data_IF_085541716632
#
_entry.id   IF_085541716632
#
_cell.length_a   1.000
_cell.length_b   1.000
_cell.length_c   1.000
_cell.angle_alpha   90.00
_cell.angle_beta   90.00
_cell.angle_gamma   90.00
#
_symmetry.space_group_name_H-M   'P 1'
#
loop_
_entity.id
_entity.type
_entity.pdbx_description
1 polymer ?
#
# COMPACT_ATOMS: atom_id res chain seq x y z
N UNK A 1 -24.70 -20.08 32.29
CA UNK A 1 -24.09 -21.19 31.30
C UNK A 1 -23.50 -20.36 30.36
N UNK A 2 -23.74 -19.69 29.64
CA UNK A 2 -23.22 -19.07 27.96
C UNK A 2 -21.95 -18.28 28.64
N UNK A 3 -21.08 -18.33 29.60
CA UNK A 3 -19.50 -17.67 29.45
C UNK A 3 -18.62 -18.18 29.00
N UNK A 4 -18.28 -19.80 29.46
CA UNK A 4 -17.47 -20.53 28.92
C UNK A 4 -17.41 -21.04 27.73
N UNK A 5 -18.54 -20.98 26.22
CA UNK A 5 -18.45 -20.86 25.76
C UNK A 5 -17.86 -19.46 24.73
N UNK A 6 -18.39 -18.71 25.48
CA UNK A 6 -17.63 -17.01 24.60
C UNK A 6 -16.38 -17.34 25.17
N UNK A 7 -16.02 -18.08 26.25
CA UNK A 7 -14.12 -17.78 26.32
C UNK A 7 -13.04 -18.95 25.37
N UNK A 8 -14.43 -19.87 25.04
CA UNK A 8 -13.30 -20.58 23.90
C UNK A 8 -14.12 -20.22 22.51
N UNK A 9 -14.73 -18.83 22.07
CA UNK A 9 -14.57 -18.60 20.62
C UNK A 9 -13.84 -17.80 20.50
N UNK A 10 -12.99 -18.10 19.01
CA UNK A 10 -11.76 -16.86 18.94
C UNK A 10 -12.66 -15.55 19.13
N UNK A 11 -11.72 -15.23 19.38
CA UNK A 11 -12.43 -13.02 19.14
C UNK A 11 -12.84 -12.87 18.19
N UNK A 12 -13.62 -12.24 17.42
CA UNK A 12 -13.72 -11.62 16.17
C UNK A 12 -12.82 -10.33 15.88
N UNK A 13 -12.50 -10.04 17.40
CA UNK A 13 -12.07 -8.53 17.59
C UNK A 13 -10.34 -8.98 17.02
N UNK A 14 -10.20 -10.33 16.79
CA UNK A 14 -8.04 -10.00 16.48
C UNK A 14 -8.19 -9.91 15.31
N UNK A 15 -9.15 -10.66 14.29
CA UNK A 15 -9.08 -9.99 12.59
C UNK A 15 -8.79 -8.70 12.70
N UNK A 16 -9.77 -7.76 13.26
CA UNK A 16 -9.45 -6.48 13.29
C UNK A 16 -8.82 -5.45 13.61
N UNK A 17 -7.96 -6.21 14.74
CA UNK A 17 -6.76 -6.10 15.63
C UNK A 17 -5.91 -6.31 14.13
N UNK A 18 -5.48 -7.45 13.83
CA UNK A 18 -4.37 -7.48 12.51
C UNK A 18 -4.57 -7.00 11.24
N UNK A 19 -5.97 -6.36 10.94
CA UNK A 19 -6.10 -5.30 9.88
C UNK A 19 -5.74 -3.85 9.86
N UNK A 20 -5.78 -3.73 11.00
CA UNK A 20 -5.48 -2.02 11.70
C UNK A 20 -4.14 -1.92 11.92
N UNK A 21 -3.25 -3.47 12.45
CA UNK A 21 -2.08 -3.60 12.41
C UNK A 21 -1.34 -3.48 11.19
N UNK A 22 -1.83 -4.10 10.48
CA UNK A 22 -0.92 -3.83 8.80
C UNK A 22 -1.27 -2.41 7.72
N UNK A 23 -2.72 -1.91 8.11
CA UNK A 23 -3.20 -0.49 7.50
C UNK A 23 -2.06 0.68 8.12
N UNK A 24 -1.64 0.53 9.93
CA UNK A 24 -0.40 0.89 9.93
C UNK A 24 0.91 0.82 9.36
N UNK A 25 1.54 -0.05 9.13
CA UNK A 25 2.72 -0.66 8.24
C UNK A 25 2.59 -0.45 7.38
N UNK A 26 1.19 -0.54 6.01
CA UNK A 26 1.11 -0.10 4.73
C UNK A 26 1.05 1.51 4.84
N UNK A 27 0.82 2.24 6.14
CA UNK A 27 1.14 4.05 5.69
C UNK A 27 2.50 3.70 6.27
N UNK A 28 3.40 3.61 7.35
CA UNK A 28 4.61 3.92 7.29
C UNK A 28 5.54 3.50 6.18
N UNK A 29 5.36 2.23 5.29
CA UNK A 29 5.79 1.76 4.03
C UNK A 29 5.79 2.93 3.19
N UNK A 30 4.49 3.30 2.51
CA UNK A 30 4.42 4.62 2.09
C UNK A 30 5.06 6.36 2.12
N UNK A 31 4.77 6.12 3.54
CA UNK A 31 5.54 7.15 4.33
C UNK A 31 7.07 7.11 4.21
N UNK A 32 7.81 5.93 4.32
CA UNK A 32 9.49 5.57 4.02
C UNK A 32 9.21 6.10 2.32
N UNK A 33 8.66 5.54 1.28
CA UNK A 33 8.78 5.30 0.09
C UNK A 33 8.69 6.83 -0.27
N UNK A 34 7.74 7.58 0.10
CA UNK A 34 7.65 9.11 -0.07
C UNK A 34 9.46 9.81 0.42
N UNK A 35 9.93 9.42 1.45
CA UNK A 35 10.88 10.06 1.81
C UNK A 35 12.25 9.61 0.69
N UNK A 36 11.97 8.17 0.68
CA UNK A 36 13.08 7.53 -0.79
C UNK A 36 12.85 8.51 -1.68
N UNK A 37 11.74 8.66 -2.02
CA UNK A 37 11.90 9.83 -3.24
C UNK A 37 11.97 11.01 -2.81
N UNK A 38 11.82 11.66 -1.68
CA UNK A 38 12.12 12.77 -1.49
C UNK A 38 13.56 13.72 -2.19
N UNK A 39 14.42 12.42 -2.37
CA UNK A 39 15.91 13.06 -2.71
C UNK A 39 17.03 12.74 -1.48
N UNK A 40 16.45 11.88 -0.60
CA UNK A 40 17.59 11.74 0.77
C UNK A 40 19.11 11.58 0.62
N UNK A 41 20.06 12.13 1.11
CA UNK A 41 21.62 11.59 0.62
C UNK A 41 21.81 9.95 1.26
N UNK A 42 20.87 9.41 2.26
CA UNK A 42 20.99 7.86 2.17
C UNK A 42 19.87 6.95 1.60
N UNK A 43 20.09 6.99 0.53
CA UNK A 43 19.17 6.30 -0.35
C UNK A 43 19.41 4.87 0.24
N UNK A 44 20.52 3.83 0.26
CA UNK A 44 20.42 2.78 1.28
C UNK A 44 19.70 2.89 2.05
N UNK A 45 20.10 3.46 3.21
CA UNK A 45 19.19 3.88 4.29
C UNK A 45 17.62 3.43 4.16
N UNK A 46 16.90 4.53 3.48
CA UNK A 46 15.79 4.61 2.44
C UNK A 46 14.56 3.48 2.18
N UNK A 47 15.79 2.49 1.01
CA UNK A 47 15.33 1.19 0.69
C UNK A 47 15.17 0.65 1.80
N UNK A 48 15.98 0.86 2.64
CA UNK A 48 15.91 -0.78 3.33
C UNK A 48 15.00 -0.71 4.36
N UNK A 49 14.23 0.71 4.69
CA UNK A 49 13.31 1.29 5.66
C UNK A 49 12.07 0.73 4.94
N UNK A 50 12.11 0.76 3.55
CA UNK A 50 10.57 0.38 2.84
C UNK A 50 10.72 -0.81 2.87
N UNK A 51 11.68 -1.63 2.58
CA UNK A 51 12.00 -3.04 2.71
C UNK A 51 11.68 -3.71 4.22
N UNK A 52 12.25 -3.27 5.27
CA UNK A 52 11.55 -3.09 6.87
C UNK A 52 10.36 -3.16 6.65
N UNK A 53 9.73 -2.47 6.55
CA UNK A 53 7.74 -1.89 6.54
C UNK A 53 7.19 -3.38 5.81
N UNK A 54 7.77 -3.96 4.49
CA UNK A 54 7.27 -4.98 3.62
C UNK A 54 7.24 -6.38 4.22
N UNK A 55 8.74 -6.50 5.07
CA UNK A 55 8.44 -7.51 6.19
C UNK A 55 7.47 -7.70 6.93
N UNK A 56 7.19 -6.70 7.42
CA UNK A 56 6.54 -6.51 9.21
C UNK A 56 4.87 -6.94 8.26
N UNK A 57 4.27 -6.37 7.08
CA UNK A 57 3.68 -6.29 6.75
C UNK A 57 2.93 -7.75 6.41
N UNK A 58 4.05 -8.64 5.62
CA UNK A 58 4.15 -10.15 5.49
C UNK A 58 3.90 -10.74 6.68
N UNK A 59 4.43 -10.57 7.58
CA UNK A 59 4.70 -11.53 9.44
C UNK A 59 2.92 -11.07 9.55
N UNK A 60 2.34 -9.97 9.45
CA UNK A 60 0.47 -10.14 10.03
C UNK A 60 0.12 -10.43 8.75
N UNK A 61 0.56 -10.66 7.32
CA UNK A 61 -0.62 -11.53 6.36
C UNK A 61 -0.75 -13.02 6.96
N UNK A 62 0.83 -13.68 7.27
CA UNK A 62 0.78 -14.73 7.70
C UNK A 62 -0.02 -14.76 9.02
N UNK A 63 0.04 -14.00 9.87
CA UNK A 63 -1.06 -14.09 11.34
C UNK A 63 -2.57 -14.50 10.88
N UNK A 64 -2.82 -13.52 9.76
CA UNK A 64 -3.86 -13.34 9.59
C UNK A 64 -4.48 -14.93 8.72
N UNK A 65 -3.41 -15.34 7.83
CA UNK A 65 -3.55 -16.19 7.17
C UNK A 65 -4.17 -17.86 8.03
N UNK A 66 -3.15 -17.62 8.97
CA UNK A 66 -2.60 -18.60 9.82
C UNK A 66 -4.59 -18.52 10.94
N UNK A 67 -5.19 -17.63 11.35
CA UNK A 67 -6.16 -17.29 12.00
C UNK A 67 -7.47 -17.59 11.26
N UNK A 68 -7.51 -17.71 9.65
CA UNK A 68 -8.39 -17.65 9.18
C UNK A 68 -8.32 -19.65 9.09
N UNK A 69 -7.52 -19.99 9.06
CA UNK A 69 -7.42 -21.75 8.71
C UNK A 69 -7.28 -22.00 10.88
N UNK A 70 -7.52 -21.66 11.21
CA UNK A 70 -7.82 -22.02 12.61
C UNK A 70 -9.12 -21.63 12.76
N UNK A 71 -9.67 -20.34 12.75
CA UNK A 71 -11.24 -20.16 13.62
C UNK A 71 -12.12 -21.11 12.61
N UNK A 72 -12.73 -21.77 13.18
CA UNK A 72 -14.16 -22.47 12.96
C UNK A 72 -15.11 -20.92 12.77
N UNK A 73 -15.39 -20.08 13.49
CA UNK A 73 -16.04 -19.05 12.76
C UNK A 73 -15.38 -17.54 12.69
N UNK A 74 -15.66 -17.00 11.32
CA UNK A 74 -15.11 -15.50 11.13
C UNK A 74 -16.01 -14.26 11.30
N UNK A 75 -15.92 -13.34 11.61
CA UNK A 75 -16.29 -12.09 11.54
C UNK A 75 -17.56 -11.87 9.99
N UNK A 76 -16.65 -12.50 8.76
CA UNK A 76 -17.31 -12.11 7.62
C UNK A 76 -17.20 -13.31 6.96
N UNK A 77 -16.95 -13.08 5.43
CA UNK A 77 -16.43 -14.58 4.42
C UNK A 77 -14.90 -14.53 4.63
N UNK A 78 -14.67 -15.55 4.77
CA UNK A 78 -13.02 -16.28 4.55
C UNK A 78 -12.11 -15.37 2.95
N UNK A 79 -13.29 -15.05 2.20
CA UNK A 79 -12.47 -15.09 0.66
C UNK A 79 -12.57 -13.57 1.14
N UNK A 80 -13.35 -12.86 1.53
CA UNK A 80 -13.01 -11.49 1.52
C UNK A 80 -12.12 -10.83 2.37
N UNK A 81 -11.86 -11.83 3.57
CA UNK A 81 -10.58 -11.79 4.56
C UNK A 81 -9.38 -11.95 4.28
N UNK A 82 -9.34 -13.04 3.11
CA UNK A 82 -8.23 -12.92 2.81
C UNK A 82 -7.53 -12.03 1.51
N UNK A 83 -8.80 -11.33 0.67
CA UNK A 83 -8.41 -10.51 -0.52
C UNK A 83 -8.25 -9.29 0.54
N UNK A 84 -8.84 -9.00 1.32
CA UNK A 84 -8.35 -7.41 2.20
C UNK A 84 -7.22 -7.48 2.45
N UNK A 85 -6.65 -8.79 3.25
CA UNK A 85 -5.29 -8.70 3.64
C UNK A 85 -4.42 -8.94 2.70
N UNK A 86 -4.53 -9.42 1.28
CA UNK A 86 -3.86 -9.63 0.22
C UNK A 86 -3.57 -8.35 -0.22
N UNK A 87 -4.85 -7.47 -0.84
CA UNK A 87 -4.61 -6.44 -1.36
C UNK A 87 -4.33 -5.21 -0.92
N UNK A 88 -3.58 -5.58 0.98
CA UNK A 88 -3.02 -4.33 1.25
C UNK A 88 -1.32 -5.17 1.22
N UNK A 89 -1.31 -6.52 1.70
CA UNK A 89 -0.16 -6.82 1.04
C UNK A 89 0.35 -6.10 -0.02
N UNK A 90 -0.31 -6.89 -1.13
CA UNK A 90 0.35 -6.50 -2.35
C UNK A 90 0.67 -4.81 -2.83
N UNK A 91 0.08 -3.97 -2.40
CA UNK A 91 0.20 -2.38 -2.19
C UNK A 91 1.86 -1.92 -1.39
N UNK A 92 1.76 -2.61 -0.17
CA UNK A 92 3.52 -2.62 0.45
C UNK A 92 4.16 -3.38 -0.41
N UNK A 93 4.39 -4.27 -0.85
CA UNK A 93 5.01 -4.80 -1.80
C UNK A 93 5.49 -4.32 -3.39
N UNK A 94 4.46 -3.63 -3.41
CA UNK A 94 4.69 -2.64 -4.96
C UNK A 94 6.04 -1.75 -4.51
N UNK A 95 5.45 -1.01 -2.97
CA UNK A 95 6.57 -0.17 -2.57
C UNK A 95 8.17 -0.83 -2.60
N UNK A 96 7.86 -1.64 -2.10
CA UNK A 96 9.46 -3.00 -1.89
C UNK A 96 9.63 -2.59 -3.41
N UNK A 97 9.52 -3.41 -4.46
CA UNK A 97 9.99 -3.29 -5.77
C UNK A 97 10.04 -2.02 -6.05
N UNK A 98 9.30 -0.97 -6.17
CA UNK A 98 9.62 0.21 -6.44
C UNK A 98 10.93 0.31 -5.84
N UNK A 99 11.33 0.67 -4.67
CA UNK A 99 12.87 0.53 -3.83
C UNK A 99 13.73 -0.41 -4.35
N UNK A 100 13.41 -1.44 -4.85
CA UNK A 100 14.72 -2.58 -5.08
C UNK A 100 14.77 -1.51 -6.39
N UNK A 101 14.06 -1.14 -7.39
CA UNK A 101 14.15 -1.05 -8.76
C UNK A 101 15.10 0.37 -9.04
N UNK A 102 14.86 0.86 -7.91
CA UNK A 102 15.59 2.31 -7.79
C UNK A 102 16.54 2.06 -7.12
N UNK A 103 17.36 0.98 -6.22
CA UNK A 103 18.47 0.78 -5.96
C UNK A 103 19.41 0.36 -6.54
N UNK A 104 18.33 -0.92 -7.93
CA UNK A 104 19.08 -1.78 -8.85
C UNK A 104 20.00 -0.86 -10.27
N UNK A 105 18.88 0.10 -10.28
CA UNK A 105 19.31 1.01 -11.07
C UNK A 105 20.00 2.48 -11.24
N UNK A 106 20.27 2.63 -9.65
CA UNK A 106 21.28 3.56 -8.90
C UNK A 106 20.49 5.12 -9.39
N UNK A 107 19.38 4.88 -9.23
CA UNK A 107 18.60 6.18 -9.46
C UNK A 107 18.33 7.22 -8.16
N UNK A 108 18.92 8.06 -8.50
CA UNK A 108 19.37 9.28 -7.41
C UNK A 108 18.41 10.79 -7.42
N UNK A 109 18.39 10.80 -8.85
CA UNK A 109 17.10 11.72 -8.95
C UNK A 109 15.54 11.61 -9.20
N UNK A 110 14.62 12.30 -8.37
CA UNK A 110 12.91 11.83 -8.54
C UNK A 110 12.28 13.26 -9.35
N UNK A 111 11.82 12.74 -10.42
CA UNK A 111 10.94 14.74 -10.66
C UNK A 111 9.83 14.65 -9.91
N UNK A 112 9.08 16.12 -10.13
CA UNK A 112 7.88 16.37 -9.73
C UNK A 112 6.95 15.55 -9.48
N UNK A 113 6.18 15.20 -11.18
CA UNK A 113 5.33 13.97 -10.37
C UNK A 113 5.80 12.04 -9.94
N UNK A 114 6.56 11.85 -9.96
CA UNK A 114 7.07 10.92 -8.61
C UNK A 114 6.99 11.00 -7.46
N UNK A 115 7.61 12.33 -7.40
CA UNK A 115 7.31 12.92 -6.06
C UNK A 115 5.68 13.21 -5.44
N UNK A 116 5.07 13.75 -6.43
CA UNK A 116 3.18 13.63 -6.61
C UNK A 116 2.63 12.14 -6.17
N UNK A 117 3.25 11.36 -6.92
CA UNK A 117 2.45 10.17 -6.91
C UNK A 117 2.96 9.32 -5.63
N UNK A 118 4.00 9.27 -4.79
CA UNK A 118 4.42 8.93 -3.46
C UNK A 118 3.30 9.48 -2.71
N UNK A 119 3.31 11.09 -2.91
CA UNK A 119 2.10 11.40 -2.19
C UNK A 119 1.12 11.11 -2.12
N UNK A 120 0.26 10.73 -3.17
CA UNK A 120 -0.66 9.61 -3.46
C UNK A 120 -1.11 9.03 -2.74
N UNK A 121 0.20 8.04 -2.71
CA UNK A 121 -0.11 6.78 -1.87
C UNK A 121 0.12 6.79 -0.62
N UNK A 122 0.36 7.73 0.13
CA UNK A 122 0.68 8.11 1.40
C UNK A 122 -0.77 8.67 1.77
N UNK A 123 -1.70 9.07 0.83
CA UNK A 123 -3.34 9.81 0.60
C UNK A 123 -4.05 8.58 1.24
N UNK A 124 -3.67 7.73 0.30
CA UNK A 124 -4.33 6.46 0.03
C UNK A 124 -4.13 5.34 1.65
N UNK A 125 -3.24 5.39 1.70
CA UNK A 125 -2.61 4.82 3.39
C UNK A 125 -3.53 5.55 4.36
N UNK A 126 -3.35 6.65 4.65
CA UNK A 126 -4.24 7.34 5.38
C UNK A 126 -5.81 6.95 5.33
N UNK A 127 -6.60 7.02 4.19
CA UNK A 127 -7.55 6.39 4.39
C UNK A 127 -7.75 4.99 4.91
N UNK A 128 -7.37 4.20 4.05
CA UNK A 128 -7.44 2.61 4.18
C UNK A 128 -6.95 2.92 5.66
N UNK A 129 -5.78 3.46 6.75
CA UNK A 129 -5.85 3.16 8.04
C UNK A 129 -7.43 4.04 8.93
N UNK A 130 -7.66 4.74 8.40
CA UNK A 130 -9.13 5.40 8.54
C UNK A 130 -10.40 4.42 8.04
N UNK A 131 -10.71 3.78 7.34
CA UNK A 131 -11.74 3.07 6.81
C UNK A 131 -11.74 1.34 7.39
N UNK A 132 -10.72 1.02 7.91
CA UNK A 132 -10.36 -0.46 8.19
C UNK A 132 -10.91 -0.58 9.63
N UNK A 133 -10.57 0.75 10.90
CA UNK A 133 -11.52 -0.09 11.97
C UNK A 133 -13.21 0.45 11.88
N UNK A 134 -13.62 0.93 11.00
CA UNK A 134 -15.32 0.99 10.47
C UNK A 134 -15.79 -0.84 10.15
N UNK A 135 -14.67 -1.89 9.26
CA UNK A 135 -15.08 -3.10 9.15
C UNK A 135 -15.82 -3.66 10.21
N UNK A 136 -15.56 -3.16 11.80
CA UNK A 136 -15.88 -3.66 12.56
C UNK A 136 -17.59 -4.07 13.06
N UNK A 137 -17.90 -2.71 12.36
CA UNK A 137 -19.42 -1.90 12.36
C UNK A 137 -19.79 -2.21 11.17
N UNK A 138 -19.55 -2.97 10.09
CA UNK A 138 -20.16 -2.96 8.49
C UNK A 138 -21.41 -2.50 8.36
N UNK A 139 -22.27 -3.09 8.47
CA UNK A 139 -23.33 -2.51 8.55
C UNK A 139 -24.13 -1.52 9.05
N UNK A 140 -23.37 -0.58 9.94
CA UNK A 140 -23.74 0.53 10.52
C UNK A 140 -22.99 1.73 9.92
N UNK A 141 -21.75 1.32 9.69
CA UNK A 141 -20.61 2.56 9.22
C UNK A 141 -20.80 2.65 7.42
N UNK A 142 -21.90 1.50 6.88
CA UNK A 142 -21.52 1.53 5.04
C UNK A 142 -21.57 2.71 4.20
N UNK A 143 -22.48 4.18 5.03
CA UNK A 143 -22.35 5.15 4.28
C UNK A 143 -21.19 5.96 4.59
N UNK A 144 -20.43 5.37 5.58
CA UNK A 144 -19.43 6.13 5.72
C UNK A 144 -17.60 5.71 4.64
N UNK A 145 -17.82 3.85 4.58
CA UNK A 145 -17.13 3.31 4.22
C UNK A 145 -17.36 3.52 2.47
N UNK A 146 -18.69 3.64 2.27
CA UNK A 146 -18.40 4.08 0.69
C UNK A 146 -18.05 5.61 0.25
N UNK A 147 -18.05 6.33 1.30
CA UNK A 147 -17.27 7.71 1.16
C UNK A 147 -15.89 7.41 0.37
N UNK A 148 -15.17 6.40 1.42
CA UNK A 148 -14.10 6.40 1.64
C UNK A 148 -13.22 5.44 0.46
N UNK A 149 -14.42 4.79 -0.08
CA UNK A 149 -14.28 4.10 -1.60
C UNK A 149 -14.36 5.16 -2.93
N UNK A 150 -15.05 5.62 -2.92
CA UNK A 150 -15.41 7.06 -3.81
C UNK A 150 -14.18 7.79 -3.49
N UNK A 151 -13.21 8.05 -2.33
CA UNK A 151 -12.35 9.11 -2.22
C UNK A 151 -10.77 8.46 -2.81
N UNK A 152 -10.88 6.47 -2.64
CA UNK A 152 -9.81 6.19 -3.40
C UNK A 152 -9.82 6.14 -4.58
N UNK A 153 -10.74 5.73 -5.36
CA UNK A 153 -11.60 5.83 -6.72
C UNK A 153 -10.79 7.18 -6.83
N UNK A 154 -11.08 8.34 -6.41
CA UNK A 154 -10.42 9.41 -7.11
C UNK A 154 -8.77 9.91 -6.88
N UNK A 155 -8.85 9.70 -5.95
CA UNK A 155 -7.23 9.18 -5.99
C UNK A 155 -5.73 8.72 -6.91
N UNK A 156 -6.48 7.22 -7.24
CA UNK A 156 -6.48 6.75 -8.46
C UNK A 156 -6.66 7.70 -9.67
N UNK A 157 -7.66 7.75 -9.99
CA UNK A 157 -7.95 8.43 -11.10
C UNK A 157 -6.51 9.93 -10.95
N UNK A 158 -6.27 10.31 -10.01
CA UNK A 158 -5.38 11.39 -9.80
C UNK A 158 -3.85 11.08 -10.15
N UNK A 159 -3.81 9.54 -9.51
CA UNK A 159 -2.45 9.14 -9.74
C UNK A 159 -2.31 8.64 -11.31
N UNK A 160 -3.15 8.00 -11.88
CA UNK A 160 -2.98 7.98 -13.72
C UNK A 160 -2.82 9.47 -14.22
N UNK A 161 -3.60 10.27 -14.04
CA UNK A 161 -3.18 11.71 -14.93
C UNK A 161 -1.99 12.31 -14.44
N UNK A 162 -1.04 12.33 -13.28
CA UNK A 162 -0.06 12.46 -12.82
C UNK A 162 1.11 11.28 -13.64
N UNK A 163 0.81 10.47 -13.51
CA UNK A 163 1.63 9.30 -14.26
C UNK A 163 2.08 9.18 -16.26
N UNK A 164 0.76 9.84 -16.67
CA UNK A 164 0.74 10.46 -17.58
C UNK A 164 1.35 11.36 -18.06
N UNK A 165 1.01 12.29 -17.31
CA UNK A 165 1.82 13.41 -17.37
C UNK A 165 3.76 13.36 -17.20
N UNK A 166 3.88 12.66 -16.24
CA UNK A 166 5.31 12.13 -16.17
C UNK A 166 5.83 11.44 -17.03
N UNK A 167 5.46 10.39 -17.93
CA UNK A 167 5.52 9.62 -18.66
C UNK A 167 6.15 10.63 -19.93
N UNK A 168 4.98 11.50 -20.04
CA UNK A 168 5.13 12.57 -21.37
C UNK A 168 6.37 13.62 -20.53
N UNK A 169 6.61 14.05 -19.91
CA UNK A 169 7.53 14.48 -19.60
C UNK A 169 9.03 13.83 -19.57
N UNK A 170 9.21 12.87 -19.35
CA UNK A 170 10.20 12.14 -19.11
C UNK A 170 10.47 11.61 -21.09
N UNK A 171 9.68 11.31 -21.44
CA UNK A 171 9.73 11.03 -23.24
C UNK A 171 10.56 12.31 -23.96
N UNK A 172 9.71 13.46 -23.53
CA UNK A 172 10.09 15.08 -23.65
C UNK A 172 11.70 15.48 -23.73
N UNK A 173 12.31 14.49 -22.64
CA UNK A 173 13.14 15.24 -22.24
C UNK A 173 14.57 14.33 -22.77
N UNK A 174 14.12 12.91 -23.01
CA UNK A 174 15.25 12.00 -23.49
C UNK A 174 14.42 11.53 -24.76
N UNK A 175 13.75 11.82 -25.92
CA UNK A 175 13.75 11.34 -26.95
C UNK A 175 14.73 11.52 -28.26
N UNK A 176 15.54 12.33 -27.97
CA UNK A 176 16.73 12.30 -28.95
C UNK A 176 18.36 12.58 -28.17
N UNK A 177 18.58 11.83 -26.84
CA UNK A 177 19.75 12.02 -26.39
C UNK A 177 20.09 10.92 -25.60
N UNK A 178 19.46 10.73 -24.55
CA UNK A 178 19.04 9.13 -23.86
C UNK A 178 18.49 8.31 -23.54
N UNK A 179 17.99 7.25 -24.36
CA UNK A 179 17.09 5.87 -24.36
C UNK A 179 17.24 5.32 -22.93
N UNK A 180 18.06 4.94 -22.74
CA UNK A 180 18.59 4.56 -21.21
C UNK A 180 17.90 5.22 -19.99
N UNK A 181 17.80 6.01 -20.02
CA UNK A 181 17.45 7.67 -19.02
C UNK A 181 15.88 7.19 -19.33
N UNK A 182 15.01 7.07 -20.25
CA UNK A 182 13.75 7.19 -20.65
C UNK A 182 13.92 5.44 -19.86
N UNK A 183 14.13 4.53 -20.27
CA UNK A 183 13.58 3.02 -19.95
C UNK A 183 13.70 3.48 -18.14
N UNK A 184 14.40 3.84 -17.83
CA UNK A 184 14.76 3.43 -16.30
C UNK A 184 13.65 4.09 -15.60
N UNK A 185 13.53 5.79 -16.19
CA UNK A 185 12.12 6.18 -15.33
C UNK A 185 11.00 5.60 -15.68
N UNK A 186 10.78 5.28 -16.69
CA UNK A 186 9.53 4.76 -17.70
C UNK A 186 9.30 3.41 -16.68
N UNK A 187 10.19 2.65 -16.23
CA UNK A 187 10.17 1.20 -15.29
C UNK A 187 9.80 1.66 -13.95
N UNK A 188 10.40 2.98 -13.38
CA UNK A 188 10.17 3.63 -12.03
C UNK A 188 8.27 4.20 -11.89
N UNK A 189 8.04 4.73 -13.07
CA UNK A 189 6.91 5.23 -13.02
C UNK A 189 5.80 4.02 -13.45
N UNK A 190 5.97 2.89 -13.93
CA UNK A 190 5.22 1.92 -14.24
C UNK A 190 5.28 1.04 -12.63
N UNK A 191 6.47 0.80 -11.91
CA UNK A 191 6.17 0.64 -10.33
C UNK A 191 5.23 1.38 -9.14
N UNK A 192 5.38 3.15 -9.62
CA UNK A 192 5.07 3.92 -8.89
C UNK A 192 3.09 3.66 -9.12
N UNK A 193 2.62 3.47 -10.54
CA UNK A 193 1.28 3.74 -10.60
C UNK A 193 0.97 2.04 -10.16
N UNK A 194 1.61 0.94 -10.27
CA UNK A 194 1.14 -0.31 -9.45
C UNK A 194 1.05 -0.31 -8.40
N UNK A 195 1.21 0.70 -7.69
CA UNK A 195 1.57 0.99 -6.44
C UNK A 195 -0.46 1.23 -5.74
N UNK A 196 -0.59 2.91 -6.50
CA UNK A 196 -2.29 3.35 -6.35
C UNK A 196 -3.41 2.08 -6.88
N UNK A 197 -2.86 1.22 -8.24
CA UNK A 197 -3.87 0.33 -8.16
C UNK A 197 -3.89 -0.61 -7.36
N UNK A 198 -3.32 -0.77 -5.97
CA UNK A 198 -3.25 -1.60 -5.35
C UNK A 198 -4.45 -1.24 -3.83
N UNK A 199 -4.96 -0.46 -4.27
CA UNK A 199 -5.57 0.40 -2.68
C UNK A 199 -6.82 0.15 -3.16
#
# INVERSE_FOLDING_TARGET
MLSWFRALMPKEDEFFELFERHSRILLAGAEALRELLSGTPDLAAACAEVKRQEKLADDVTAEVMLAVRRSFITPFDRVDIKDLIESMDDAIDQMHQTAKAIALFEVTEFDEPMRAMAALAVEAAEITVAAVPLLRKLGANAREIGAFVVKISDLESRADQVHDDGIKRLFLAHRHSDPMAFTVGAEIYGHLERITDRF
#
